data_IF_614129074225
#
_entry.id   IF_614129074225
#
_cell.length_a   1.000
_cell.length_b   1.000
_cell.length_c   1.000
_cell.angle_alpha   90.00
_cell.angle_beta   90.00
_cell.angle_gamma   90.00
#
_symmetry.space_group_name_H-M   'P 1'
#
loop_
_entity.id
_entity.type
_entity.pdbx_description
1 polymer ?
#
# COMPACT_ATOMS: atom_id res chain seq x y z
N UNK A 1 10.38 -5.06 32.07
CA UNK A 1 11.43 -4.65 31.14
C UNK A 1 11.03 -5.07 30.03
N UNK A 2 10.75 -6.07 29.61
CA UNK A 2 10.23 -7.32 28.11
C UNK A 2 8.99 -6.11 27.10
N UNK A 3 7.73 -5.26 27.81
CA UNK A 3 7.72 -4.33 26.95
C UNK A 3 8.29 -2.68 26.27
N UNK A 4 9.14 -2.79 27.14
CA UNK A 4 10.05 -2.03 26.13
C UNK A 4 11.42 -2.12 25.69
N UNK A 5 11.61 -3.52 25.47
CA UNK A 5 12.23 -4.32 24.27
C UNK A 5 11.32 -4.58 23.09
N UNK A 6 10.44 -5.07 23.31
CA UNK A 6 8.99 -5.31 22.63
C UNK A 6 8.35 -4.10 22.08
N UNK A 7 8.63 -2.71 22.28
CA UNK A 7 8.53 -1.46 21.90
C UNK A 7 9.66 -0.71 21.18
N UNK A 8 10.82 -1.19 21.57
CA UNK A 8 11.84 -0.56 21.13
C UNK A 8 11.92 -1.09 19.61
N UNK A 9 11.58 -2.89 19.27
CA UNK A 9 12.11 -3.84 18.57
C UNK A 9 10.88 -3.19 17.23
N UNK A 10 9.74 -3.00 17.65
CA UNK A 10 8.30 -2.73 17.17
C UNK A 10 8.94 -1.06 16.15
N UNK A 11 9.46 -0.28 16.90
CA UNK A 11 9.56 1.34 16.39
C UNK A 11 11.14 0.64 15.58
N UNK A 12 12.07 0.19 16.00
CA UNK A 12 13.00 -0.41 15.06
C UNK A 12 12.42 -0.73 13.16
N UNK A 13 11.63 -1.81 13.82
CA UNK A 13 11.02 -2.45 12.24
C UNK A 13 9.88 -1.21 11.45
N UNK A 14 9.37 -0.58 12.26
CA UNK A 14 8.37 0.37 11.46
C UNK A 14 9.63 1.29 11.07
N UNK A 15 10.25 1.87 11.53
CA UNK A 15 11.48 2.85 10.95
C UNK A 15 12.64 2.39 10.30
N UNK A 16 12.78 1.48 9.63
CA UNK A 16 13.52 0.46 8.65
C UNK A 16 12.57 0.34 7.40
N UNK A 17 11.27 -0.25 7.65
CA UNK A 17 10.09 -0.22 6.73
C UNK A 17 10.27 1.18 5.78
N UNK A 18 10.18 2.57 6.72
CA UNK A 18 10.10 3.43 5.87
C UNK A 18 11.19 4.36 4.99
N UNK A 19 12.55 3.84 5.11
CA UNK A 19 13.65 3.89 4.38
C UNK A 19 13.79 2.62 3.28
N UNK A 20 12.74 1.41 2.97
CA UNK A 20 12.94 0.87 1.90
C UNK A 20 11.80 1.73 0.96
N UNK A 21 11.40 2.74 0.85
CA UNK A 21 10.07 2.70 0.00
C UNK A 21 8.63 2.66 -0.10
N UNK A 22 8.38 3.21 0.84
CA UNK A 22 7.02 3.46 1.32
C UNK A 22 5.75 3.32 -0.04
N UNK A 23 5.05 2.87 -0.22
CA UNK A 23 3.68 2.92 -1.62
C UNK A 23 3.75 4.10 -1.79
N UNK A 24 3.36 4.91 -0.86
CA UNK A 24 2.94 6.17 -1.01
C UNK A 24 4.06 7.26 -1.79
N UNK A 25 5.16 6.89 -1.88
CA UNK A 25 6.79 7.66 -2.28
C UNK A 25 6.43 7.60 -3.73
N UNK A 26 5.98 6.10 -4.35
CA UNK A 26 6.14 6.38 -5.78
C UNK A 26 4.90 6.77 -6.52
N UNK A 27 5.41 7.65 -7.69
CA UNK A 27 4.39 8.75 -8.06
C UNK A 27 3.22 7.70 -9.02
N UNK A 28 3.70 6.35 -9.27
CA UNK A 28 2.86 5.58 -10.05
C UNK A 28 1.70 5.17 -9.46
N UNK A 29 1.53 5.24 -7.57
CA UNK A 29 0.82 4.56 -6.87
C UNK A 29 -0.20 6.06 -6.35
N UNK A 30 0.14 7.87 -6.74
CA UNK A 30 -0.66 8.37 -6.28
C UNK A 30 -1.33 8.95 -7.45
N UNK A 31 -2.38 7.94 -7.66
CA UNK A 31 -3.44 8.55 -8.74
C UNK A 31 -4.21 10.14 -8.30
N UNK A 32 -4.42 10.19 -7.52
CA UNK A 32 -5.60 11.43 -6.64
C UNK A 32 -4.70 12.29 -7.05
N UNK A 33 -3.16 12.36 -6.31
CA UNK A 33 -2.30 13.62 -6.71
C UNK A 33 -1.87 13.86 -8.29
N UNK A 34 -2.07 12.48 -9.09
CA UNK A 34 -1.69 12.64 -10.48
C UNK A 34 -2.67 12.72 -11.32
N UNK A 35 -4.07 13.11 -10.89
CA UNK A 35 -5.46 13.22 -11.37
C UNK A 35 -5.60 14.69 -11.05
N UNK A 36 -4.89 15.68 -9.95
CA UNK A 36 -4.78 17.04 -10.09
C UNK A 36 -4.20 17.99 -10.40
N UNK A 37 -2.51 16.60 -10.77
CA UNK A 37 -1.40 17.90 -11.39
C UNK A 37 -1.68 17.50 -12.56
N UNK A 38 -2.39 16.75 -13.43
CA UNK A 38 -2.95 16.58 -14.98
C UNK A 38 -3.70 17.49 -14.80
N UNK A 39 -4.98 17.97 -13.96
CA UNK A 39 -5.67 19.12 -14.14
C UNK A 39 -5.22 20.86 -13.76
N UNK A 40 -4.50 20.76 -13.29
CA UNK A 40 -3.81 22.07 -13.29
C UNK A 40 -2.84 21.89 -14.10
N UNK A 41 -2.10 21.17 -14.68
CA UNK A 41 -1.24 21.11 -15.95
C UNK A 41 -1.71 22.18 -17.12
N UNK A 42 -1.06 22.92 -17.34
CA UNK A 42 -1.69 24.47 -18.74
C UNK A 42 -1.92 25.32 -18.18
N UNK A 43 -2.44 25.47 -16.47
CA UNK A 43 -3.20 26.36 -15.60
C UNK A 43 -2.20 27.48 -16.16
N UNK A 44 -2.38 28.93 -15.89
CA UNK A 44 -1.44 30.39 -15.31
C UNK A 44 -0.73 29.88 -13.90
N UNK A 45 -1.23 29.07 -13.24
CA UNK A 45 -0.83 28.86 -11.53
C UNK A 45 0.71 28.35 -12.09
N UNK A 46 0.79 27.27 -12.68
CA UNK A 46 1.90 26.70 -13.28
C UNK A 46 3.02 27.09 -13.81
N UNK A 47 2.40 28.25 -14.50
CA UNK A 47 3.47 28.88 -15.42
C UNK A 47 4.20 29.78 -15.16
N UNK A 48 4.33 30.33 -13.72
CA UNK A 48 5.46 31.29 -12.58
C UNK A 48 5.37 30.40 -11.74
N UNK A 49 6.73 30.96 -10.93
CA UNK A 49 7.02 30.73 -9.57
C UNK A 49 5.84 31.60 -8.77
N UNK A 50 5.80 33.23 -9.18
CA UNK A 50 4.75 34.25 -8.38
C UNK A 50 3.04 33.33 -8.54
N UNK A 51 2.80 32.65 -9.48
CA UNK A 51 1.48 31.94 -9.54
C UNK A 51 1.54 31.11 -8.50
N UNK A 52 2.27 30.11 -8.05
CA UNK A 52 2.65 29.15 -7.26
C UNK A 52 2.49 29.40 -6.23
N UNK A 53 3.38 30.58 -5.51
CA UNK A 53 3.00 30.91 -4.37
C UNK A 53 1.72 31.33 -3.58
N UNK A 54 1.37 32.17 -5.06
CA UNK A 54 -0.24 32.81 -4.97
C UNK A 54 -1.23 32.17 -4.58
N UNK A 55 -1.06 30.65 -5.18
CA UNK A 55 -1.84 29.45 -5.36
C UNK A 55 -2.13 28.65 -3.91
N UNK A 56 -0.44 28.97 -3.36
CA UNK A 56 -0.05 27.88 -2.45
C UNK A 56 -1.35 27.52 -1.11
N UNK A 57 -2.09 28.68 -0.61
CA UNK A 57 -2.81 28.72 0.49
C UNK A 57 -3.70 27.52 -0.06
N UNK A 58 -4.61 27.55 -0.91
CA UNK A 58 -5.42 26.61 -1.33
C UNK A 58 -5.28 25.00 -2.18
N UNK A 59 -4.25 25.45 -2.83
CA UNK A 59 -3.26 23.80 -3.68
C UNK A 59 -2.40 23.18 -2.49
N UNK A 60 -1.78 23.60 -1.71
CA UNK A 60 -1.42 22.55 -0.40
C UNK A 60 -2.11 21.97 0.67
N UNK A 61 -3.50 22.51 0.77
CA UNK A 61 -4.38 21.43 1.24
C UNK A 61 -4.84 20.57 0.73
N UNK A 62 -5.47 21.08 -0.61
CA UNK A 62 -5.87 20.13 -1.47
C UNK A 62 -4.82 18.87 -1.97
N UNK A 63 -4.04 19.38 -2.35
CA UNK A 63 -2.66 18.88 -2.34
C UNK A 63 -2.53 17.35 -1.13
N UNK A 64 -2.65 17.97 0.14
CA UNK A 64 -2.23 17.31 1.27
C UNK A 64 -3.67 16.37 1.13
N UNK A 65 -4.85 16.63 1.27
CA UNK A 65 -6.01 15.64 0.91
C UNK A 65 -6.03 14.53 -0.05
N UNK A 66 -5.00 15.34 -1.00
CA UNK A 66 -5.49 14.03 -2.67
C UNK A 66 -4.66 12.69 -1.78
N UNK A 67 -3.33 13.13 -1.59
CA UNK A 67 -2.34 11.89 -1.02
C UNK A 67 -2.80 11.49 0.51
N UNK A 68 -3.71 11.85 1.19
CA UNK A 68 -4.25 11.05 2.58
C UNK A 68 -4.97 10.27 1.63
N UNK A 69 -6.12 10.59 0.55
CA UNK A 69 -6.83 9.48 0.28
C UNK A 69 -6.17 8.62 -1.10
N UNK A 70 -4.73 8.90 -1.61
CA UNK A 70 -4.02 7.41 -1.95
C UNK A 70 -3.64 7.12 -1.25
N UNK A 71 -3.13 7.68 0.31
CA UNK A 71 -2.83 6.57 0.82
C UNK A 71 -3.53 5.83 1.45
N UNK A 72 -4.87 6.31 2.20
CA UNK A 72 -5.55 5.52 2.77
C UNK A 72 -6.83 4.55 2.39
N UNK A 73 -7.04 4.85 0.99
CA UNK A 73 -8.31 4.31 0.23
C UNK A 73 -7.57 3.91 -0.99
N UNK A 74 -6.47 4.52 -1.82
CA UNK A 74 -6.21 4.31 -3.25
C UNK A 74 -5.33 2.75 -3.23
N UNK A 75 -4.05 3.01 -2.43
CA UNK A 75 -3.19 2.37 -2.14
C UNK A 75 -3.62 1.34 -1.58
N UNK A 76 -4.77 0.88 -0.40
CA UNK A 76 -4.66 -0.36 -0.26
C UNK A 76 -6.16 -1.01 -1.10
N UNK A 77 -6.87 -0.21 -1.77
CA UNK A 77 -7.81 -1.23 -2.41
C UNK A 77 -7.01 -1.42 -3.79
N UNK A 78 -6.11 -0.87 -4.42
CA UNK A 78 -5.17 -1.50 -5.30
C UNK A 78 -4.53 -2.94 -4.83
N UNK A 79 -3.82 -2.73 -3.64
CA UNK A 79 -3.48 -3.82 -2.77
C UNK A 79 -4.36 -5.01 -3.03
N UNK A 80 -5.60 -4.98 -2.80
CA UNK A 80 -6.42 -6.23 -2.79
C UNK A 80 -6.49 -7.19 -3.55
N UNK A 81 -6.34 -6.89 -4.92
CA UNK A 81 -6.44 -7.59 -5.95
C UNK A 81 -5.42 -9.10 -6.56
N UNK A 82 -3.69 -8.26 -5.99
CA UNK A 82 -2.82 -8.80 -6.15
C UNK A 82 -2.23 -9.74 -4.96
N UNK A 83 -2.84 -9.14 -4.06
CA UNK A 83 -2.54 -9.96 -2.44
C UNK A 83 -3.67 -11.18 -2.74
N UNK A 84 -4.60 -11.12 -3.07
CA UNK A 84 -5.91 -12.19 -3.42
C UNK A 84 -5.58 -13.26 -4.61
N UNK A 85 -4.65 -12.68 -5.86
CA UNK A 85 -3.68 -13.59 -6.27
C UNK A 85 -3.17 -14.79 -5.69
N UNK A 86 -1.87 -13.95 -4.91
CA UNK A 86 -0.74 -14.65 -4.33
C UNK A 86 -1.19 -15.50 -3.23
N UNK A 87 -2.37 -15.24 -1.83
CA UNK A 87 -2.82 -15.93 -1.44
C UNK A 87 -3.57 -17.76 -2.35
N UNK A 88 -3.79 -17.14 -3.29
CA UNK A 88 -4.64 -17.97 -4.22
C UNK A 88 -3.04 -18.99 -4.61
N UNK A 89 -2.02 -18.81 -5.15
CA UNK A 89 -0.78 -19.07 -5.57
C UNK A 89 -0.11 -19.99 -4.82
N UNK A 90 -0.39 -19.36 -3.34
CA UNK A 90 0.02 -19.91 -2.29
C UNK A 90 -0.16 -21.11 -1.84
N UNK A 91 -1.43 -21.00 -1.33
CA UNK A 91 -2.33 -21.68 -0.68
C UNK A 91 -3.18 -23.06 -1.72
N UNK A 92 -3.56 -22.74 -2.52
CA UNK A 92 -4.59 -23.63 -3.58
C UNK A 92 -3.79 -23.61 -4.51
N UNK A 93 -3.23 -23.21 -5.19
CA UNK A 93 -2.97 -23.55 -6.60
C UNK A 93 -1.61 -24.53 -6.72
N UNK A 94 -0.62 -24.52 -5.95
CA UNK A 94 0.35 -25.56 -5.15
C UNK A 94 0.75 -26.30 -4.81
N UNK A 95 -0.32 -27.33 -4.92
CA UNK A 95 -0.72 -28.41 -3.80
C UNK A 95 0.95 -29.57 -3.93
N UNK A 96 1.53 -29.41 -2.26
CA UNK A 96 2.56 -30.30 -2.32
C UNK A 96 1.90 -31.68 -1.56
N UNK A 97 2.30 -32.99 -2.26
CA UNK A 97 2.20 -34.23 -1.55
C UNK A 97 0.71 -34.76 -2.05
N UNK A 98 0.29 -35.80 -1.87
CA UNK A 98 -0.89 -36.57 -1.96
C UNK A 98 -2.15 -35.97 -1.94
N UNK A 99 -3.12 -36.49 -2.83
CA UNK A 99 -4.36 -35.70 -3.09
C UNK A 99 -4.79 -36.43 -1.49
N UNK A 100 -4.76 -37.27 -0.58
CA UNK A 100 -5.40 -37.72 0.44
C UNK A 100 -4.49 -36.37 1.97
N UNK A 101 -3.29 -36.13 1.27
CA UNK A 101 -2.52 -34.54 2.25
C UNK A 101 -3.50 -33.92 2.04
N UNK A 102 -3.65 -33.23 0.76
CA UNK A 102 -4.60 -32.35 0.36
C UNK A 102 -5.80 -32.04 0.88
N UNK A 103 -6.77 -33.42 0.89
CA UNK A 103 -7.81 -33.36 1.75
C UNK A 103 -7.40 -32.84 3.51
N UNK A 104 -6.27 -33.39 3.98
CA UNK A 104 -6.73 -33.50 5.51
C UNK A 104 -6.42 -32.10 5.65
N UNK A 105 -5.67 -31.16 4.43
CA UNK A 105 -4.86 -30.24 4.55
C UNK A 105 -6.34 -28.74 4.83
N UNK A 106 -7.31 -29.45 3.75
CA UNK A 106 -8.28 -28.49 3.59
C UNK A 106 -8.47 -27.22 4.84
N UNK A 107 -9.06 -27.79 5.93
CA UNK A 107 -9.64 -27.54 6.98
C UNK A 107 -8.36 -26.15 7.43
N UNK A 108 -7.08 -26.51 7.16
CA UNK A 108 -5.62 -25.76 7.60
C UNK A 108 -5.72 -24.73 6.60
N UNK A 109 -5.99 -24.72 5.25
CA UNK A 109 -5.69 -23.82 4.11
C UNK A 109 -6.80 -23.16 4.15
N UNK A 110 -8.29 -23.12 4.53
CA UNK A 110 -9.45 -22.42 4.49
C UNK A 110 -9.31 -21.57 5.61
N UNK A 111 -8.54 -21.97 7.11
CA UNK A 111 -8.60 -20.91 8.38
C UNK A 111 -7.07 -20.39 8.10
N UNK A 112 -6.31 -20.91 7.08
CA UNK A 112 -5.15 -19.79 7.26
C UNK A 112 -5.07 -19.01 5.43
N UNK A 113 -5.69 -19.05 5.08
CA UNK A 113 -6.28 -17.76 3.99
C UNK A 113 -6.72 -16.74 4.15
N UNK A 114 -7.50 -16.46 4.79
CA UNK A 114 -7.91 -14.44 5.73
C UNK A 114 -6.15 -14.33 6.65
N UNK A 115 -5.35 -15.08 6.85
CA UNK A 115 -4.42 -14.73 7.21
C UNK A 115 -3.40 -14.19 6.12
N UNK A 116 -3.26 -15.33 5.56
CA UNK A 116 -2.06 -15.10 4.49
C UNK A 116 -2.17 -13.61 3.68
N UNK A 117 -4.12 -13.77 3.10
CA UNK A 117 -4.53 -12.07 2.74
C UNK A 117 -3.98 -11.09 3.05
N UNK A 118 -4.49 -10.99 4.73
CA UNK A 118 -4.30 -9.93 5.76
C UNK A 118 -2.66 -9.59 5.72
N UNK A 119 -2.28 -10.19 5.40
CA UNK A 119 -0.76 -10.32 5.85
C UNK A 119 0.19 -9.63 4.81
N UNK A 120 -0.06 -10.06 3.13
CA UNK A 120 0.23 -10.12 2.02
C UNK A 120 -0.52 -8.37 1.95
N UNK A 121 -1.40 -8.15 2.07
CA UNK A 121 -2.44 -6.83 1.49
C UNK A 121 -1.91 -5.96 2.47
N UNK A 122 -1.56 -6.40 3.61
CA UNK A 122 -1.01 -5.17 4.62
C UNK A 122 0.30 -4.70 4.14
N UNK A 123 1.08 -5.75 3.75
CA UNK A 123 2.94 -5.77 3.50
C UNK A 123 2.56 -4.62 1.62
N UNK A 124 1.65 -5.15 1.42
CA UNK A 124 1.83 -4.40 -0.20
C UNK A 124 1.32 -2.97 -0.26
N UNK A 125 0.27 -2.93 0.44
CA UNK A 125 -0.63 -1.52 0.92
C UNK A 125 1.06 -0.73 1.50
N UNK A 126 1.85 -0.48 2.36
CA UNK A 126 3.05 -0.28 3.14
C UNK A 126 4.06 -0.32 1.90
N UNK A 127 4.35 -1.12 1.20
CA UNK A 127 5.57 -1.05 1.18
C UNK A 127 5.59 -1.53 -0.92
N UNK A 128 4.90 -2.31 -1.69
CA UNK A 128 5.04 -1.83 -2.94
C UNK A 128 4.64 -0.86 -3.68
N UNK A 129 5.65 -0.82 -4.39
CA UNK A 129 5.50 0.14 -5.23
C UNK A 129 4.89 -0.38 -6.77
N UNK A 130 4.17 -1.64 -6.70
CA UNK A 130 3.87 -1.91 -8.11
C UNK A 130 2.58 -2.56 -7.78
N UNK A 131 1.52 -2.80 -8.29
CA UNK A 131 -0.01 -2.81 -7.67
C UNK A 131 -0.66 -3.69 -9.94
#
# INVERSE_FOLDING_TARGET
MIRNRLAILVATLLCSGAISGCAVMEKENRLTMNTLDDAVQGSAITGSTTGKVLAAPVAFPVGMTAGVIDMAVVTPARAAAPAAEDTNSYLWKNPQGSDLRQMMLLMPKVVATPVVFLTDWAFRTVFTSKF
#
